data_IF_990879727471
#
_entry.id   IF_990879727471
#
_cell.length_a   1.000
_cell.length_b   1.000
_cell.length_c   1.000
_cell.angle_alpha   90.00
_cell.angle_beta   90.00
_cell.angle_gamma   90.00
#
_symmetry.space_group_name_H-M   'P 1'
#
loop_
_entity.id
_entity.type
_entity.pdbx_description
1 polymer ?
#
# COMPACT_ATOMS: atom_id res chain seq x y z
N UNK A 1 -13.24 -1.98 11.44
CA UNK A 1 -12.27 -2.00 10.78
C UNK A 1 -11.45 -2.80 10.46
N UNK A 2 -11.59 -3.00 9.00
CA UNK A 2 -10.55 -4.42 8.11
C UNK A 2 -9.57 -3.84 7.60
N UNK A 3 -8.45 -4.45 8.21
CA UNK A 3 -6.80 -4.46 7.96
C UNK A 3 -6.73 -5.33 7.67
N UNK A 4 -5.82 -5.04 6.65
CA UNK A 4 -4.80 -6.13 5.81
C UNK A 4 -3.10 -5.88 5.59
N UNK A 5 -2.46 -6.74 6.35
CA UNK A 5 -0.61 -6.42 6.23
C UNK A 5 -0.50 -7.16 4.77
N UNK A 6 0.52 -6.95 4.15
CA UNK A 6 1.04 -7.27 2.81
C UNK A 6 2.69 -7.28 3.14
N UNK A 7 3.52 -8.31 3.27
CA UNK A 7 4.65 -8.33 3.37
C UNK A 7 5.77 -7.91 2.38
N UNK A 8 6.29 -7.04 2.07
CA UNK A 8 7.15 -6.63 1.16
C UNK A 8 8.21 -8.01 1.09
N UNK A 9 8.80 -8.64 -0.10
CA UNK A 9 9.53 -9.30 -0.43
C UNK A 9 11.14 -8.73 -0.25
N UNK A 10 12.30 -9.45 0.39
CA UNK A 10 13.70 -8.68 0.62
C UNK A 10 13.93 -8.05 -0.44
N UNK A 11 13.97 -8.32 -1.96
CA UNK A 11 14.25 -7.84 -3.70
C UNK A 11 13.48 -6.77 -3.80
N UNK A 12 12.23 -6.15 -2.88
CA UNK A 12 11.49 -5.40 -3.14
C UNK A 12 11.33 -4.35 -2.26
N UNK A 13 11.21 -2.86 -2.91
CA UNK A 13 11.02 -1.78 -1.73
C UNK A 13 9.17 -1.71 -2.14
N UNK A 14 9.03 -0.55 -1.22
CA UNK A 14 7.68 0.73 -1.39
C UNK A 14 7.63 1.37 -1.07
N UNK A 15 7.60 2.64 -1.56
CA UNK A 15 7.41 4.24 -1.07
C UNK A 15 6.04 4.06 -1.49
N UNK A 16 5.39 5.46 -0.50
CA UNK A 16 3.99 5.80 -0.50
C UNK A 16 4.10 7.54 -1.07
N UNK A 17 3.82 7.93 -1.72
CA UNK A 17 3.72 9.37 -2.13
C UNK A 17 2.21 9.84 -2.03
N UNK A 18 1.80 10.33 -1.24
CA UNK A 18 0.24 10.44 -1.23
C UNK A 18 -0.48 9.66 -1.30
N UNK A 19 -0.84 9.46 -2.43
CA UNK A 19 -1.66 8.64 -3.32
C UNK A 19 -1.62 7.43 -3.94
N UNK A 20 0.24 7.83 -4.53
CA UNK A 20 0.62 6.79 -5.72
C UNK A 20 1.62 5.83 -4.38
N UNK A 21 1.55 4.67 -4.96
CA UNK A 21 2.32 3.69 -4.55
C UNK A 21 3.16 3.48 -5.57
N UNK A 22 4.41 3.44 -5.27
CA UNK A 22 5.42 3.09 -5.78
C UNK A 22 6.00 1.56 -5.23
N UNK A 23 6.25 0.72 -6.23
CA UNK A 23 6.59 -0.65 -5.45
C UNK A 23 7.92 -1.01 -7.03
N UNK A 24 9.25 -1.31 -6.61
CA UNK A 24 10.61 -1.21 -7.25
C UNK A 24 11.17 -2.68 -6.58
N UNK A 25 11.61 -3.86 -7.59
CA UNK A 25 12.54 -4.84 -7.53
C UNK A 25 12.68 -5.24 -8.95
N UNK A 26 13.83 -6.56 -9.14
CA UNK A 26 14.73 -6.47 -9.78
C UNK A 26 14.43 -6.99 -11.43
N UNK A 27 13.16 -6.67 -11.77
CA UNK A 27 12.16 -6.85 -12.89
C UNK A 27 11.97 -5.41 -13.71
N UNK A 28 12.01 -4.07 -12.29
CA UNK A 28 12.20 -2.96 -12.48
C UNK A 28 10.89 -2.12 -11.75
N UNK A 29 10.17 -1.24 -12.32
CA UNK A 29 9.13 -0.54 -11.29
C UNK A 29 7.76 -0.61 -11.61
N UNK A 30 6.79 -0.23 -10.81
CA UNK A 30 5.25 -0.18 -11.10
C UNK A 30 4.91 1.21 -9.95
N UNK A 31 4.04 1.68 -10.81
CA UNK A 31 3.55 2.76 -9.34
C UNK A 31 1.79 2.92 -10.18
N UNK A 32 0.88 3.13 -8.75
CA UNK A 32 -0.46 2.96 -8.80
C UNK A 32 -0.51 4.14 -8.20
N UNK A 33 -2.27 4.37 -8.56
CA UNK A 33 -2.16 5.16 -7.83
C UNK A 33 -3.90 4.30 -7.14
N UNK A 34 -3.50 4.75 -6.09
CA UNK A 34 -4.66 3.58 -4.81
C UNK A 34 -5.62 5.19 -3.89
N UNK A 35 -6.86 5.26 -4.91
CA UNK A 35 -7.32 6.02 -4.14
C UNK A 35 -9.03 5.47 -4.15
N UNK A 36 -9.17 5.81 -2.91
CA UNK A 36 -11.09 5.39 -2.69
C UNK A 36 -11.45 5.80 -1.18
N UNK A 37 -12.87 6.13 -1.10
CA UNK A 37 -13.10 7.20 0.09
C UNK A 37 -12.69 6.40 1.22
N UNK A 38 -12.30 7.02 2.47
CA UNK A 38 -12.08 6.49 3.96
C UNK A 38 -11.00 4.82 3.54
N UNK A 39 -10.65 4.98 2.75
CA UNK A 39 -9.18 3.12 2.85
C UNK A 39 -7.94 4.04 2.61
N UNK A 40 -6.88 3.77 3.55
CA UNK A 40 -6.07 4.06 3.71
C UNK A 40 -4.51 3.00 3.73
N UNK A 41 -3.95 3.67 2.53
CA UNK A 41 -2.81 2.77 1.87
C UNK A 41 -1.20 3.26 2.79
N UNK A 42 -0.81 2.61 3.43
CA UNK A 42 0.85 3.31 4.08
C UNK A 42 1.78 1.83 4.12
N UNK A 43 3.38 2.28 3.81
CA UNK A 43 4.00 1.63 4.39
C UNK A 43 5.10 2.03 5.94
N UNK A 44 4.69 0.35 6.33
CA UNK A 44 5.52 0.71 8.03
C UNK A 44 6.72 -0.38 7.60
N UNK A 45 7.78 0.32 7.47
CA UNK A 45 9.09 -0.84 7.50
C UNK A 45 8.90 -1.69 6.34
N UNK A 46 8.95 -3.03 6.59
CA UNK A 46 9.10 -4.15 5.17
C UNK A 46 7.49 -4.73 5.25
N UNK A 47 6.40 -3.49 5.47
CA UNK A 47 4.76 -4.57 5.42
C UNK A 47 4.14 -2.91 4.78
N UNK A 48 3.74 -3.48 3.27
CA UNK A 48 2.38 -2.32 3.17
C UNK A 48 0.75 -2.50 4.19
N UNK A 49 0.75 -1.38 4.96
CA UNK A 49 -0.95 -1.85 5.42
C UNK A 49 -2.03 -0.91 3.95
N UNK A 50 -3.02 -1.71 4.43
CA UNK A 50 -4.15 -1.69 3.39
C UNK A 50 -5.46 -1.27 4.74
N UNK A 51 -5.71 -0.06 5.41
CA UNK A 51 -6.95 -0.29 6.04
C UNK A 51 -8.84 0.79 5.86
N UNK A 52 -9.28 0.53 6.53
CA UNK A 52 -10.61 1.29 6.64
C UNK A 52 -11.12 1.34 7.94
N UNK A 53 -11.60 2.97 7.77
CA UNK A 53 -12.20 3.00 8.90
C UNK A 53 -13.90 2.49 9.13
N UNK A 54 -14.41 1.99 8.31
CA UNK A 54 -15.33 1.49 7.98
C UNK A 54 -15.25 0.24 7.56
N UNK A 55 -16.64 -0.78 8.25
CA UNK A 55 -16.67 -2.48 7.07
C UNK A 55 -17.08 -2.28 6.04
N UNK A 56 -17.86 -0.83 5.69
CA UNK A 56 -18.83 -0.78 4.02
C UNK A 56 -18.46 0.20 3.95
N UNK A 57 -16.51 0.50 3.37
CA UNK A 57 -16.42 1.99 2.63
C UNK A 57 -16.91 2.05 1.50
N UNK A 58 -17.82 2.90 1.82
CA UNK A 58 -18.98 3.69 0.60
C UNK A 58 -18.36 4.39 -0.97
#
# INVERSE_FOLDING_TARGET
MPQTTLQIPDDVSAEMDHLDLTVEGPEGSVSRRLWYPDVSVSVDGDEVVVESADDDAK
#
